data_IF_662706064180
#
_entry.id   IF_662706064180
#
_cell.length_a   1.000
_cell.length_b   1.000
_cell.length_c   1.000
_cell.angle_alpha   90.00
_cell.angle_beta   90.00
_cell.angle_gamma   90.00
#
_symmetry.space_group_name_H-M   'P 1'
#
loop_
_entity.id
_entity.type
_entity.pdbx_description
1 polymer ?
#
# COMPACT_ATOMS: atom_id res chain seq x y z
N UNK A 1 -70.65 -24.75 53.32
CA UNK A 1 -69.64 -25.56 53.22
C UNK A 1 -68.64 -24.52 53.52
N UNK A 2 -68.39 -24.50 54.60
CA UNK A 2 -66.82 -24.90 55.13
C UNK A 2 -65.60 -25.05 54.54
N UNK A 3 -64.07 -24.26 54.27
CA UNK A 3 -63.60 -23.85 55.55
C UNK A 3 -62.76 -23.30 55.09
N UNK A 4 -61.79 -22.33 55.44
CA UNK A 4 -61.20 -21.32 55.98
C UNK A 4 -59.45 -22.07 55.98
N UNK A 5 -58.76 -20.40 55.73
CA UNK A 5 -57.88 -20.62 56.40
C UNK A 5 -56.72 -19.62 56.14
N UNK A 6 -56.70 -18.20 56.71
CA UNK A 6 -55.89 -17.48 56.74
C UNK A 6 -54.47 -17.59 56.46
N UNK A 7 -53.24 -17.17 55.63
CA UNK A 7 -52.18 -16.09 56.77
C UNK A 7 -51.20 -16.48 55.60
N UNK A 8 -49.96 -15.11 55.28
CA UNK A 8 -49.82 -13.82 55.97
C UNK A 8 -49.05 -13.21 55.75
N UNK A 9 -48.15 -12.08 55.50
CA UNK A 9 -46.67 -11.73 55.17
C UNK A 9 -46.46 -11.34 54.28
N UNK A 10 -46.31 -9.80 53.83
CA UNK A 10 -45.50 -8.89 53.79
C UNK A 10 -44.53 -8.97 52.68
N UNK A 11 -44.22 -8.05 52.18
CA UNK A 11 -42.49 -7.63 52.12
C UNK A 11 -41.96 -7.22 50.22
N UNK A 12 -42.57 -5.74 50.14
CA UNK A 12 -41.58 -5.06 49.08
C UNK A 12 -41.36 -5.46 47.83
N UNK A 13 -40.91 -4.25 47.15
CA UNK A 13 -40.13 -4.21 45.46
C UNK A 13 -38.60 -4.57 46.10
N UNK A 14 -38.12 -4.53 45.16
CA UNK A 14 -36.74 -4.63 44.33
C UNK A 14 -36.07 -5.05 43.16
N UNK A 15 -35.58 -3.93 42.69
CA UNK A 15 -34.72 -3.82 41.40
C UNK A 15 -34.57 -4.99 40.48
N UNK A 16 -35.20 -4.75 38.91
CA UNK A 16 -35.09 -5.61 37.98
C UNK A 16 -33.21 -5.60 37.34
N UNK A 17 -32.51 -6.30 37.67
CA UNK A 17 -31.57 -6.52 37.40
C UNK A 17 -31.26 -7.24 36.13
N UNK A 18 -31.25 -6.58 35.26
CA UNK A 18 -30.86 -6.96 33.46
C UNK A 18 -29.91 -7.80 33.73
N UNK A 19 -29.37 -8.88 33.30
CA UNK A 19 -28.46 -9.26 32.90
C UNK A 19 -27.72 -9.61 31.47
N UNK A 20 -26.76 -8.99 32.02
CA UNK A 20 -25.54 -8.38 30.37
C UNK A 20 -24.98 -9.94 29.73
N UNK A 21 -25.27 -10.23 28.78
CA UNK A 21 -24.76 -11.33 27.61
C UNK A 21 -23.09 -11.33 27.84
N UNK A 22 -22.99 -12.58 27.75
CA UNK A 22 -21.18 -12.93 27.55
C UNK A 22 -20.83 -12.68 26.32
N UNK A 23 -21.59 -12.09 25.13
CA UNK A 23 -21.11 -11.74 23.82
C UNK A 23 -20.08 -10.19 24.14
N UNK A 24 -20.46 -9.84 24.58
CA UNK A 24 -19.96 -8.25 25.10
C UNK A 24 -18.77 -8.02 25.41
N UNK A 25 -18.06 -9.62 25.78
CA UNK A 25 -16.64 -9.13 27.00
C UNK A 25 -15.74 -9.30 25.65
N UNK A 26 -15.66 -10.48 24.34
CA UNK A 26 -14.81 -10.49 23.60
C UNK A 26 -14.75 -9.77 22.56
N UNK A 27 -15.71 -8.75 22.35
CA UNK A 27 -15.50 -7.34 21.48
C UNK A 27 -14.68 -6.62 22.15
N UNK A 28 -14.92 -6.28 23.78
CA UNK A 28 -14.21 -5.58 24.39
C UNK A 28 -13.04 -5.92 24.92
N UNK A 29 -12.63 -6.94 24.56
CA UNK A 29 -10.97 -7.70 24.80
C UNK A 29 -10.29 -7.67 23.37
N UNK A 30 -10.88 -7.72 22.54
CA UNK A 30 -10.20 -7.71 20.94
C UNK A 30 -9.97 -6.18 20.49
N UNK A 31 -10.83 -5.46 21.36
CA UNK A 31 -10.64 -3.73 20.89
C UNK A 31 -9.64 -3.44 21.68
N UNK A 32 -9.38 -3.76 23.04
CA UNK A 32 -8.42 -3.86 24.28
C UNK A 32 -6.85 -4.63 23.88
N UNK A 33 -6.43 -5.20 22.92
CA UNK A 33 -5.76 -6.02 22.52
C UNK A 33 -4.78 -5.34 21.68
N UNK A 34 -5.62 -4.88 20.51
CA UNK A 34 -5.03 -3.78 19.63
C UNK A 34 -5.13 -2.40 19.73
N UNK A 35 -5.43 -1.79 20.85
CA UNK A 35 -4.73 -0.73 21.34
C UNK A 35 -3.55 -0.77 21.88
N UNK A 36 -2.62 -1.52 21.99
CA UNK A 36 -1.14 -1.92 22.63
C UNK A 36 -0.17 -1.25 21.48
N UNK A 37 -0.54 -1.05 20.35
CA UNK A 37 0.26 -0.92 19.18
C UNK A 37 0.02 0.77 18.95
N UNK A 38 -1.45 0.88 19.02
CA UNK A 38 -1.73 2.31 18.64
C UNK A 38 -2.03 3.22 19.63
N UNK A 39 -0.96 3.26 20.44
CA UNK A 39 -1.16 4.34 21.89
C UNK A 39 -0.88 5.65 21.16
N UNK A 40 -2.14 6.58 20.99
CA UNK A 40 -2.45 7.97 21.07
C UNK A 40 -3.79 8.55 20.07
N UNK A 41 -4.29 7.90 19.22
CA UNK A 41 -5.30 8.10 18.42
C UNK A 41 -6.77 8.38 18.53
N UNK A 42 -7.54 7.41 19.22
CA UNK A 42 -8.56 6.93 19.11
C UNK A 42 -9.80 7.74 19.98
N UNK A 43 -9.13 8.83 20.72
CA UNK A 43 -9.81 9.69 21.79
C UNK A 43 -9.96 11.07 21.31
N UNK A 44 -9.20 11.59 20.07
CA UNK A 44 -9.02 13.15 19.79
C UNK A 44 -9.63 13.64 18.78
N UNK A 45 -10.59 13.14 18.31
CA UNK A 45 -11.36 13.90 17.14
C UNK A 45 -12.74 14.04 17.08
N UNK A 46 -13.13 14.25 18.56
CA UNK A 46 -14.12 14.55 18.90
C UNK A 46 -14.53 16.07 19.40
N UNK A 47 -13.25 16.85 19.34
CA UNK A 47 -13.08 18.29 20.44
C UNK A 47 -13.30 19.60 18.84
N UNK A 48 -14.77 19.76 19.51
CA UNK A 48 -14.68 21.54 18.53
C UNK A 48 -13.49 22.42 19.27
N UNK A 49 -12.78 22.49 19.39
CA UNK A 49 -11.07 22.89 20.19
C UNK A 49 -10.11 23.01 19.05
N UNK A 50 -8.80 24.30 18.93
CA UNK A 50 -7.87 23.91 18.26
C UNK A 50 -6.96 22.85 18.34
N UNK A 51 -7.03 22.41 19.36
CA UNK A 51 -6.17 20.88 19.53
C UNK A 51 -6.23 20.18 18.58
N UNK A 52 -7.61 19.32 18.42
CA UNK A 52 -7.81 18.42 17.38
C UNK A 52 -7.18 18.71 16.18
N UNK A 53 -7.46 20.30 16.02
CA UNK A 53 -7.00 20.42 14.29
C UNK A 53 -5.67 20.53 13.98
N UNK A 54 -4.68 21.53 15.07
CA UNK A 54 -3.34 21.06 15.15
C UNK A 54 -2.88 19.72 14.86
N UNK A 55 -2.98 18.80 14.72
CA UNK A 55 -2.92 16.90 15.10
C UNK A 55 -2.78 16.76 13.29
N UNK A 56 -3.84 17.51 12.28
CA UNK A 56 -3.61 17.31 10.94
C UNK A 56 -2.11 17.01 10.08
N UNK A 57 -1.81 18.24 10.56
CA UNK A 57 -0.21 18.61 10.13
C UNK A 57 0.79 17.95 10.30
N UNK A 58 0.88 17.52 11.80
CA UNK A 58 1.64 17.37 12.68
C UNK A 58 1.49 15.88 12.07
N UNK A 59 0.70 15.15 12.08
CA UNK A 59 0.22 13.81 11.72
C UNK A 59 0.96 13.56 10.38
N UNK A 60 0.75 14.03 9.08
CA UNK A 60 1.55 14.22 7.93
C UNK A 60 3.00 14.32 8.12
N UNK A 61 3.34 15.16 8.95
CA UNK A 61 4.95 15.33 9.41
C UNK A 61 5.58 14.33 10.25
N UNK A 62 4.67 13.52 11.00
CA UNK A 62 5.12 12.21 11.60
C UNK A 62 5.04 10.90 10.97
N UNK A 63 3.94 10.78 9.54
CA UNK A 63 4.45 10.03 8.69
C UNK A 63 5.33 9.79 8.02
N UNK A 64 6.22 11.21 7.56
CA UNK A 64 6.91 11.03 6.88
C UNK A 64 8.47 10.72 7.24
N UNK A 65 8.43 10.48 8.60
CA UNK A 65 9.53 10.41 9.79
C UNK A 65 9.47 8.78 10.00
N UNK A 66 8.56 7.79 9.25
CA UNK A 66 8.59 6.59 9.62
C UNK A 66 8.55 5.81 8.25
N UNK A 67 9.18 4.73 7.97
CA UNK A 67 8.31 4.03 6.76
C UNK A 67 7.40 3.17 7.41
N UNK A 68 6.31 3.12 6.02
CA UNK A 68 5.23 2.03 6.09
C UNK A 68 5.24 0.85 6.46
N UNK A 69 4.69 0.26 7.44
CA UNK A 69 4.44 -1.03 7.28
C UNK A 69 3.50 -1.52 6.18
N UNK A 70 3.99 -3.12 5.56
CA UNK A 70 3.94 -3.43 4.20
C UNK A 70 2.42 -3.32 4.20
N UNK A 71 1.59 -3.69 2.95
CA UNK A 71 0.22 -3.65 2.92
C UNK A 71 -0.60 -2.49 2.58
N UNK A 72 -1.70 -2.63 3.25
CA UNK A 72 -2.51 -1.34 3.19
C UNK A 72 -1.89 0.14 3.99
N UNK A 73 -1.30 -0.53 4.94
CA UNK A 73 -0.23 1.12 6.24
C UNK A 73 0.52 2.05 5.14
N UNK A 74 1.06 1.62 3.87
CA UNK A 74 1.64 2.26 2.55
C UNK A 74 0.41 3.16 2.22
N UNK A 75 -0.49 3.07 2.18
CA UNK A 75 -1.35 4.13 1.34
C UNK A 75 -2.07 4.86 2.09
N UNK A 76 -1.60 6.30 1.52
CA UNK A 76 -1.98 7.78 2.80
C UNK A 76 -3.12 8.42 1.45
N UNK A 77 -5.07 8.46 2.37
CA UNK A 77 -5.93 9.19 1.74
C UNK A 77 -6.01 10.60 1.90
N UNK A 78 -6.39 11.64 0.92
CA UNK A 78 -6.53 12.56 0.51
C UNK A 78 -7.80 12.89 1.14
N UNK A 79 -8.37 13.83 1.85
CA UNK A 79 -9.32 14.42 1.66
C UNK A 79 -9.98 15.52 2.11
N UNK A 80 -11.07 16.20 2.13
CA UNK A 80 -11.45 17.39 1.84
C UNK A 80 -12.18 17.35 3.12
N UNK A 81 -13.11 16.36 3.54
CA UNK A 81 -14.03 16.02 4.80
C UNK A 81 -13.32 15.45 5.70
N UNK A 82 -13.09 16.44 7.07
CA UNK A 82 -12.77 15.84 8.55
C UNK A 82 -13.44 14.16 8.94
N UNK A 83 -14.87 14.61 8.95
CA UNK A 83 -15.84 13.58 9.27
C UNK A 83 -15.36 12.01 7.86
N UNK A 84 -15.21 12.42 7.18
CA UNK A 84 -14.78 11.04 6.32
C UNK A 84 -13.00 10.62 6.29
N UNK A 85 -12.37 12.06 7.34
CA UNK A 85 -11.27 11.05 6.98
C UNK A 85 -11.07 10.11 8.47
N UNK A 86 -12.21 11.11 9.81
CA UNK A 86 -12.16 10.14 11.08
C UNK A 86 -12.51 8.41 10.54
N UNK A 87 -13.48 8.41 9.92
CA UNK A 87 -13.75 7.86 9.41
C UNK A 87 -12.93 6.17 9.34
N UNK A 88 -12.16 6.78 8.10
CA UNK A 88 -11.35 6.60 7.02
C UNK A 88 -10.13 5.94 8.12
N UNK A 89 -9.88 6.92 9.30
CA UNK A 89 -8.76 6.05 10.56
C UNK A 89 -9.46 5.34 11.20
N UNK A 90 -11.13 5.37 11.78
CA UNK A 90 -11.88 4.65 12.62
C UNK A 90 -11.35 3.08 12.14
N UNK A 91 -11.40 3.05 10.55
CA UNK A 91 -11.17 1.63 9.44
C UNK A 91 -10.28 1.37 9.65
N UNK A 92 -8.91 1.80 10.17
CA UNK A 92 -7.75 1.48 10.53
C UNK A 92 -6.43 2.02 9.33
N UNK A 93 -7.11 3.11 8.52
CA UNK A 93 -6.32 3.70 7.38
C UNK A 93 -5.63 4.40 7.72
N UNK A 94 -4.56 5.65 6.91
CA UNK A 94 -4.05 6.40 7.38
C UNK A 94 -4.96 7.52 6.46
N UNK A 95 -5.45 8.88 6.64
CA UNK A 95 -5.87 9.95 6.32
C UNK A 95 -5.17 11.16 6.49
N UNK A 96 -5.68 12.27 5.46
CA UNK A 96 -4.76 13.68 5.90
C UNK A 96 -6.32 14.48 4.96
N UNK A 97 -6.61 15.11 6.26
CA UNK A 97 -7.70 16.30 5.95
C UNK A 97 -6.96 17.55 4.83
N UNK A 98 -7.32 18.16 4.20
CA UNK A 98 -7.12 19.30 3.20
C UNK A 98 -7.89 20.63 3.48
N UNK A 99 -7.85 21.27 3.68
CA UNK A 99 -8.46 22.34 3.81
C UNK A 99 -7.94 24.20 3.73
N UNK A 100 -8.64 24.99 2.72
CA UNK A 100 -7.67 25.97 2.87
C UNK A 100 -8.37 27.16 4.00
N UNK A 101 -7.21 27.60 4.43
CA UNK A 101 -7.24 29.30 5.58
C UNK A 101 -7.31 28.80 6.61
N UNK A 102 -7.46 27.18 7.13
CA UNK A 102 -7.13 26.89 8.46
C UNK A 102 -5.72 26.02 8.71
N UNK A 103 -5.14 27.62 9.62
CA UNK A 103 -3.59 26.80 9.50
C UNK A 103 -3.49 25.81 10.50
N UNK A 104 -4.12 24.24 10.80
CA UNK A 104 -4.09 23.13 11.35
C UNK A 104 -4.18 22.32 10.00
N UNK A 105 -4.62 22.88 8.93
CA UNK A 105 -4.92 21.57 7.80
C UNK A 105 -3.87 22.67 6.98
N UNK A 106 -3.48 21.39 5.45
CA UNK A 106 -2.45 22.03 4.64
C UNK A 106 -3.86 22.35 3.46
N UNK A 107 -3.39 23.40 2.75
CA UNK A 107 -3.80 23.40 1.54
C UNK A 107 -3.61 22.88 0.45
N UNK A 108 -3.97 22.12 -0.62
CA UNK A 108 -2.87 22.01 -1.42
C UNK A 108 -1.92 21.94 -1.90
N UNK A 109 -1.81 23.93 -2.33
CA UNK A 109 -0.71 24.36 -2.37
C UNK A 109 0.59 24.02 -1.22
N UNK A 110 -0.02 24.14 -0.25
CA UNK A 110 0.76 24.16 1.47
C UNK A 110 1.34 22.74 1.48
N UNK A 111 0.07 21.47 0.89
CA UNK A 111 1.26 20.51 1.46
C UNK A 111 2.22 20.09 0.39
N UNK A 112 2.06 20.73 -1.44
CA UNK A 112 2.86 20.45 -2.04
C UNK A 112 4.39 21.13 -2.13
N UNK A 113 4.02 22.42 -1.50
CA UNK A 113 4.96 22.60 -0.99
C UNK A 113 6.08 22.64 0.44
N UNK A 114 5.38 22.00 1.38
CA UNK A 114 6.10 21.01 2.39
C UNK A 114 6.84 19.88 1.79
N UNK A 115 5.95 19.06 0.79
CA UNK A 115 6.54 17.72 0.58
C UNK A 115 8.01 18.18 -0.60
N UNK A 116 8.01 19.02 -1.09
CA UNK A 116 9.19 19.93 -2.08
C UNK A 116 10.48 19.98 -0.55
N UNK A 117 10.31 20.89 0.38
CA UNK A 117 10.52 21.25 1.36
C UNK A 117 11.09 19.92 1.77
N UNK A 118 10.61 18.53 2.09
CA UNK A 118 11.82 17.39 2.82
C UNK A 118 12.18 17.09 1.84
N UNK A 119 11.60 16.96 0.34
CA UNK A 119 12.31 16.59 -0.66
C UNK A 119 14.21 15.86 -0.18
N UNK A 120 14.57 15.04 -0.28
CA UNK A 120 15.87 14.55 -0.27
C UNK A 120 16.33 14.61 0.99
N UNK A 121 15.18 14.76 2.15
CA UNK A 121 15.99 15.37 3.64
C UNK A 121 15.94 13.60 4.28
N UNK A 122 15.64 12.38 4.00
CA UNK A 122 16.00 11.23 4.32
C UNK A 122 14.78 10.23 4.62
N UNK A 123 13.97 11.56 4.56
CA UNK A 123 11.83 11.07 4.91
C UNK A 123 11.55 9.93 4.10
N UNK A 124 10.86 9.51 3.84
CA UNK A 124 10.06 7.93 3.47
C UNK A 124 8.58 8.81 2.87
N UNK A 125 9.07 9.86 2.07
CA UNK A 125 8.36 10.23 0.53
C UNK A 125 7.96 9.33 0.20
N UNK A 126 8.96 8.84 -0.90
CA UNK A 126 8.83 7.82 -1.64
C UNK A 126 8.45 6.20 -1.25
N UNK A 127 8.47 5.96 0.07
CA UNK A 127 7.44 4.61 0.67
C UNK A 127 6.49 4.35 0.90
N UNK A 128 5.60 5.68 0.66
CA UNK A 128 4.12 5.69 0.50
C UNK A 128 3.56 5.55 -0.83
N UNK A 129 2.37 5.77 -1.15
CA UNK A 129 1.19 5.70 -1.94
C UNK A 129 0.56 6.54 -1.87
N UNK A 130 0.04 7.80 -2.44
CA UNK A 130 -0.59 8.83 -2.02
C UNK A 130 -2.16 8.66 -3.14
N UNK A 131 -3.46 9.04 -2.60
CA UNK A 131 -4.40 8.83 -3.04
C UNK A 131 -5.33 9.99 -2.82
N UNK A 132 -5.39 11.10 -3.71
CA UNK A 132 -5.99 11.99 -4.08
C UNK A 132 -7.77 11.28 -4.27
N UNK A 133 -8.50 11.73 -3.27
CA UNK A 133 -9.40 11.46 -2.61
C UNK A 133 -10.83 12.83 -2.53
N UNK A 134 -10.04 13.80 -2.50
CA UNK A 134 -11.06 15.18 -2.29
C UNK A 134 -12.21 15.22 -3.82
N UNK A 135 -13.07 16.03 -2.66
CA UNK A 135 -14.92 16.19 -3.54
C UNK A 135 -14.28 16.77 -4.64
N UNK A 136 -13.69 18.01 -4.70
CA UNK A 136 -13.12 18.39 -5.82
C UNK A 136 -12.16 17.97 -6.96
N UNK A 137 -12.52 18.00 -8.34
CA UNK A 137 -11.74 17.29 -9.07
C UNK A 137 -10.28 18.39 -9.52
N UNK A 138 -10.27 19.25 -8.91
CA UNK A 138 -9.16 20.11 -9.50
C UNK A 138 -7.88 20.08 -8.71
N UNK A 139 -8.90 19.94 -7.27
CA UNK A 139 -7.49 19.24 -5.95
C UNK A 139 -7.28 18.26 -6.43
N UNK A 140 -7.98 17.28 -6.80
CA UNK A 140 -7.38 16.08 -7.15
C UNK A 140 -6.38 16.07 -8.67
N UNK A 141 -6.65 16.74 -9.79
CA UNK A 141 -5.54 16.55 -10.98
C UNK A 141 -4.56 17.47 -10.10
N UNK A 142 -4.50 18.67 -9.35
CA UNK A 142 -3.58 19.63 -8.57
C UNK A 142 -2.65 18.67 -8.29
N UNK A 143 -2.82 17.44 -7.50
CA UNK A 143 -1.99 16.43 -6.65
C UNK A 143 -1.50 15.39 -7.40
N UNK A 144 -2.08 14.89 -8.38
CA UNK A 144 -1.62 13.59 -9.19
C UNK A 144 -0.55 14.24 -10.34
N UNK A 145 -1.09 15.64 -10.58
CA UNK A 145 -0.19 16.38 -11.37
C UNK A 145 1.62 16.67 -10.77
N UNK A 146 1.48 16.72 -9.37
CA UNK A 146 2.87 17.00 -8.63
C UNK A 146 2.88 15.74 -8.71
N UNK A 147 2.46 14.64 -7.92
CA UNK A 147 2.80 13.33 -7.83
C UNK A 147 3.80 12.84 -9.41
N UNK A 148 3.17 13.61 -10.00
CA UNK A 148 3.52 12.55 -11.59
C UNK A 148 4.97 13.34 -11.85
N UNK A 149 4.61 14.73 -11.38
CA UNK A 149 6.19 15.62 -12.04
C UNK A 149 6.69 14.89 -10.88
N UNK A 150 6.86 14.56 -10.00
CA UNK A 150 7.92 13.91 -8.43
C UNK A 150 8.51 12.27 -8.49
N UNK A 151 8.01 12.09 -9.48
CA UNK A 151 8.04 10.65 -9.34
C UNK A 151 7.52 9.67 -8.32
N UNK A 152 6.63 9.82 -7.30
CA UNK A 152 5.70 9.42 -6.18
C UNK A 152 4.94 8.66 -6.43
N UNK A 153 4.63 7.81 -5.73
CA UNK A 153 3.42 6.62 -6.38
C UNK A 153 1.94 6.94 -6.00
N UNK A 154 1.43 7.31 -6.94
CA UNK A 154 -0.18 7.72 -6.58
C UNK A 154 -0.97 6.51 -6.94
N UNK A 155 -2.29 6.64 -6.62
CA UNK A 155 -3.35 6.53 -7.30
C UNK A 155 -4.52 6.99 -7.12
N UNK A 156 -5.34 6.59 -8.67
CA UNK A 156 -6.75 7.75 -8.57
C UNK A 156 -7.97 7.69 -8.19
N UNK A 157 -8.22 8.29 -7.01
CA UNK A 157 -8.89 8.22 -6.08
C UNK A 157 -10.13 8.79 -5.65
N UNK A 158 -10.44 9.99 -6.99
CA UNK A 158 -11.47 11.10 -6.49
C UNK A 158 -12.52 10.31 -6.96
N UNK A 159 -13.06 8.96 -7.43
CA UNK A 159 -14.11 8.20 -7.77
C UNK A 159 -14.42 7.80 -6.58
N UNK A 160 -13.87 7.56 -5.39
CA UNK A 160 -13.71 6.23 -4.37
C UNK A 160 -14.86 6.99 -3.42
N UNK A 161 -14.77 8.12 -3.06
CA UNK A 161 -16.14 8.61 -2.30
C UNK A 161 -17.19 9.57 -3.33
N UNK A 162 -17.15 9.76 -4.63
CA UNK A 162 -17.97 10.45 -5.57
C UNK A 162 -19.46 9.82 -5.30
N UNK A 163 -20.65 11.16 -4.80
CA UNK A 163 -22.00 10.26 -4.61
C UNK A 163 -22.12 9.47 -3.17
N UNK A 164 -20.79 9.75 -2.49
CA UNK A 164 -21.27 8.83 -1.39
C UNK A 164 -20.90 9.56 -0.02
N UNK A 165 -21.60 10.91 0.19
CA UNK A 165 -20.93 11.34 1.46
C UNK A 165 -21.89 11.26 2.70
N UNK A 166 -22.93 9.83 2.45
CA UNK A 166 -23.36 9.58 3.94
C UNK A 166 -22.19 8.43 4.26
N UNK A 167 -20.76 8.44 3.49
CA UNK A 167 -19.91 7.45 4.12
C UNK A 167 -19.17 8.43 5.46
N UNK A 168 -19.42 10.30 5.31
CA UNK A 168 -18.92 10.99 6.75
C UNK A 168 -19.38 10.17 7.58
N UNK A 169 -20.91 10.17 7.97
CA UNK A 169 -21.76 9.63 8.86
C UNK A 169 -21.40 8.37 9.85
N UNK A 170 -21.76 8.73 11.25
CA UNK A 170 -21.40 7.93 12.06
C UNK A 170 -21.59 6.02 11.42
N UNK A 171 -21.00 5.63 11.95
CA UNK A 171 -21.76 4.07 11.80
C UNK A 171 -21.23 3.57 10.17
N UNK A 172 -20.81 3.93 9.53
CA UNK A 172 -19.97 3.75 7.87
C UNK A 172 -18.52 3.34 8.00
N UNK A 173 -17.96 2.54 9.10
CA UNK A 173 -16.61 1.94 9.40
C UNK A 173 -16.67 0.70 8.64
N UNK A 174 -17.47 0.05 8.57
CA UNK A 174 -17.30 -0.94 7.81
C UNK A 174 -17.49 -1.28 6.37
N UNK A 175 -18.35 -0.52 5.89
CA UNK A 175 -18.31 -0.02 4.55
C UNK A 175 -17.45 0.92 3.80
N UNK A 176 -16.62 1.32 4.38
CA UNK A 176 -14.99 2.09 3.97
C UNK A 176 -13.93 0.98 4.31
N UNK A 177 -14.08 -0.12 5.22
CA UNK A 177 -12.98 -0.73 5.74
C UNK A 177 -13.08 -2.07 4.07
N UNK A 178 -14.43 -2.31 4.11
CA UNK A 178 -15.03 -2.60 2.72
C UNK A 178 -14.01 -2.32 1.17
N UNK A 179 -14.95 -1.38 0.77
CA UNK A 179 -14.51 0.07 0.29
C UNK A 179 -13.12 -0.25 -0.30
N UNK A 180 -12.31 0.12 1.10
CA UNK A 180 -10.68 0.61 0.88
C UNK A 180 -9.95 -0.44 1.16
N UNK A 181 -10.17 -1.41 1.11
CA UNK A 181 -9.58 -2.94 1.10
C UNK A 181 -9.65 -3.53 -0.46
N UNK A 182 -10.55 -3.21 -1.01
CA UNK A 182 -10.93 -3.45 -2.81
C UNK A 182 -10.44 -2.81 -3.57
N UNK A 183 -10.44 -1.46 -2.98
CA UNK A 183 -9.47 -0.42 -4.00
C UNK A 183 -7.79 -0.60 -3.68
N UNK A 184 -7.35 -1.06 -2.30
CA UNK A 184 -6.16 -1.40 -2.23
C UNK A 184 -5.93 -2.81 -2.78
N UNK A 185 -6.64 -3.81 -2.95
CA UNK A 185 -6.54 -4.79 -3.53
C UNK A 185 -6.26 -5.12 -5.28
N UNK A 186 -7.09 -4.16 -5.68
CA UNK A 186 -6.91 -3.42 -7.10
C UNK A 186 -5.71 -3.06 -7.56
N UNK A 187 -5.00 -2.69 -6.44
CA UNK A 187 -3.52 -1.50 -6.91
C UNK A 187 -2.68 -2.55 -6.24
N UNK A 188 -2.81 -2.93 -6.01
CA UNK A 188 -1.85 -4.28 -5.55
C UNK A 188 -1.79 -5.70 -5.86
N UNK A 189 -2.43 -6.22 -6.68
CA UNK A 189 -2.75 -7.12 -7.04
C UNK A 189 -1.68 -6.64 -8.65
N UNK A 190 -0.57 -7.53 -8.71
CA UNK A 190 -0.05 -7.83 -9.63
C UNK A 190 -0.86 -7.71 -10.99
N UNK A 191 -0.89 -7.29 -11.99
CA UNK A 191 -1.76 -7.56 -13.16
C UNK A 191 -1.31 -9.09 -13.59
N UNK A 192 -2.88 -9.22 -13.66
CA UNK A 192 -3.11 -10.89 -13.93
C UNK A 192 -2.44 -10.47 -15.01
N UNK A 193 -1.51 -11.25 -15.65
CA UNK A 193 -0.65 -11.26 -16.88
C UNK A 193 -2.16 -12.05 -17.53
N UNK A 194 -2.83 -10.96 -18.59
CA UNK A 194 -3.56 -11.67 -19.43
C UNK A 194 -2.38 -11.88 -20.70
N UNK A 195 -1.55 -12.61 -20.31
CA UNK A 195 -0.95 -13.43 -21.38
C UNK A 195 -1.35 -14.45 -22.23
N UNK A 196 -1.37 -14.20 -23.10
CA UNK A 196 -1.82 -14.67 -24.21
C UNK A 196 -1.05 -15.97 -24.27
N UNK A 197 -1.13 -17.17 -23.27
CA UNK A 197 -0.35 -18.28 -23.56
C UNK A 197 -0.08 -18.45 -24.43
N UNK A 198 -0.59 -18.61 -25.30
CA UNK A 198 -1.00 -19.47 -26.86
C UNK A 198 0.40 -18.30 -27.52
N UNK A 199 0.48 -17.19 -27.11
CA UNK A 199 1.62 -16.71 -28.12
C UNK A 199 3.53 -17.09 -27.71
N UNK A 200 3.39 -17.60 -26.24
CA UNK A 200 4.55 -18.08 -26.15
C UNK A 200 4.52 -20.08 -25.90
N UNK A 201 3.58 -20.82 -26.95
CA UNK A 201 3.34 -22.12 -26.91
C UNK A 201 3.32 -22.19 -28.44
N UNK A 202 3.82 -23.77 -28.65
CA UNK A 202 3.48 -23.85 -30.13
C UNK A 202 2.14 -24.82 -30.02
N UNK A 203 1.08 -24.30 -30.79
CA UNK A 203 -0.11 -25.28 -30.85
C UNK A 203 -0.46 -26.17 -31.53
N UNK A 204 -1.24 -27.14 -31.38
CA UNK A 204 -1.51 -28.36 -32.55
C UNK A 204 -2.42 -27.68 -33.31
N UNK A 205 -2.55 -28.35 -34.38
CA UNK A 205 -4.24 -28.57 -35.76
C UNK A 205 -5.26 -28.31 -34.49
N UNK A 206 -5.47 -28.83 -32.94
CA UNK A 206 -6.74 -28.35 -32.43
C UNK A 206 -6.17 -27.35 -31.26
N UNK A 207 -5.59 -26.54 -31.32
CA UNK A 207 -5.56 -25.37 -30.45
C UNK A 207 -4.90 -26.19 -29.36
N UNK A 208 -4.28 -27.31 -28.92
CA UNK A 208 -3.40 -27.54 -27.94
C UNK A 208 -2.04 -27.24 -27.81
N UNK A 209 -1.23 -26.92 -26.33
CA UNK A 209 -0.11 -26.68 -26.43
C UNK A 209 0.68 -27.38 -26.38
N UNK A 210 1.45 -28.08 -27.20
CA UNK A 210 2.30 -29.02 -27.63
C UNK A 210 4.01 -28.95 -27.11
N UNK A 211 3.87 -27.15 -26.79
CA UNK A 211 5.85 -27.00 -26.78
C UNK A 211 5.55 -25.81 -26.53
N UNK A 212 6.90 -25.50 -25.53
CA UNK A 212 7.09 -23.94 -25.32
C UNK A 212 7.73 -23.10 -26.23
N UNK A 213 8.04 -22.10 -26.56
CA UNK A 213 8.55 -21.11 -26.97
C UNK A 213 9.63 -20.32 -26.06
N UNK A 214 10.72 -21.05 -25.47
CA UNK A 214 11.70 -20.97 -24.66
C UNK A 214 11.72 -19.33 -24.81
N UNK A 215 12.68 -18.63 -26.26
CA UNK A 215 12.80 -17.43 -26.50
C UNK A 215 11.54 -16.14 -26.85
N UNK A 216 10.76 -16.77 -27.13
CA UNK A 216 9.84 -15.10 -26.73
C UNK A 216 9.22 -14.79 -25.24
N UNK A 217 9.74 -15.86 -24.62
CA UNK A 217 9.21 -15.86 -22.81
C UNK A 217 10.66 -15.01 -22.20
N UNK A 218 12.03 -15.55 -23.14
CA UNK A 218 12.80 -14.85 -22.48
C UNK A 218 12.69 -13.06 -22.91
N UNK A 219 12.22 -12.77 -24.41
CA UNK A 219 12.20 -11.60 -24.48
C UNK A 219 11.61 -10.97 -24.08
N UNK A 220 10.15 -11.15 -23.88
CA UNK A 220 9.00 -10.24 -23.22
C UNK A 220 9.86 -10.28 -21.06
N UNK A 221 10.26 -11.17 -20.81
CA UNK A 221 10.38 -10.75 -19.40
C UNK A 221 11.81 -9.43 -19.56
N UNK A 222 12.97 -10.02 -20.48
CA UNK A 222 13.95 -9.40 -20.63
C UNK A 222 13.25 -7.36 -21.39
N UNK A 223 12.30 -7.46 -21.60
CA UNK A 223 11.80 -6.10 -22.14
C UNK A 223 10.84 -5.45 -20.95
N UNK A 224 9.71 -6.67 -20.25
CA UNK A 224 9.42 -5.84 -18.66
C UNK A 224 9.90 -5.95 -17.75
N UNK A 225 10.84 -6.83 -17.32
CA UNK A 225 11.52 -7.16 -16.15
C UNK A 225 13.16 -6.03 -16.16
N UNK A 226 13.37 -5.32 -15.75
CA UNK A 226 14.80 -4.60 -15.42
C UNK A 226 15.47 -5.88 -14.88
N UNK A 227 16.45 -6.39 -15.29
CA UNK A 227 17.76 -7.35 -14.83
C UNK A 227 18.65 -6.95 -15.22
N UNK A 228 19.94 -7.91 -15.04
CA UNK A 228 21.33 -7.92 -15.35
C UNK A 228 22.11 -8.92 -15.23
N UNK A 229 23.34 -9.83 -15.58
CA UNK A 229 23.84 -10.82 -15.13
C UNK A 229 25.25 -10.26 -14.54
N UNK A 230 25.65 -11.01 -13.90
CA UNK A 230 27.22 -10.93 -13.92
C UNK A 230 27.66 -12.34 -13.85
N UNK A 231 28.27 -12.74 -14.37
CA UNK A 231 28.74 -14.20 -14.32
C UNK A 231 27.65 -15.27 -14.59
N UNK A 232 27.32 -15.76 -13.97
CA UNK A 232 25.88 -16.33 -13.81
C UNK A 232 24.83 -16.30 -12.76
N UNK A 233 24.96 -15.13 -12.50
CA UNK A 233 24.32 -14.50 -11.47
C UNK A 233 23.26 -13.51 -11.91
N UNK A 234 21.69 -13.75 -12.19
CA UNK A 234 21.21 -12.43 -11.78
C UNK A 234 20.76 -11.81 -11.05
N UNK A 235 20.66 -10.54 -11.46
CA UNK A 235 19.53 -9.17 -10.66
C UNK A 235 19.03 -9.17 -10.87
N UNK A 236 17.49 -8.81 -10.40
CA UNK A 236 16.36 -8.44 -10.57
C UNK A 236 16.28 -6.94 -10.11
N UNK A 237 15.47 -5.99 -10.55
CA UNK A 237 14.80 -4.58 -10.01
C UNK A 237 14.09 -4.95 -9.00
N UNK A 238 14.31 -4.56 -7.83
CA UNK A 238 12.64 -5.00 -7.09
C UNK A 238 12.54 -3.47 -5.63
N UNK A 239 11.91 -2.82 -5.73
CA UNK A 239 11.80 -1.79 -4.64
C UNK A 239 13.22 -0.84 -4.57
N UNK A 240 12.87 -0.47 -5.54
CA UNK A 240 14.39 0.95 -5.79
C UNK A 240 15.85 0.05 -5.97
N UNK A 241 15.94 -1.66 -5.67
CA UNK A 241 17.40 -1.93 -5.88
C UNK A 241 17.55 -3.38 -6.43
N UNK A 242 18.23 -3.44 -7.22
CA UNK A 242 18.72 -4.47 -8.03
C UNK A 242 19.05 -5.82 -6.54
N UNK A 243 18.55 -6.78 -7.05
CA UNK A 243 18.40 -8.12 -5.85
C UNK A 243 19.28 -9.35 -6.71
N UNK A 244 19.95 -9.74 -5.96
CA UNK A 244 21.16 -10.95 -6.57
C UNK A 244 19.80 -12.63 -6.33
N UNK A 245 19.67 -12.79 -7.84
CA UNK A 245 18.48 -13.86 -7.77
C UNK A 245 19.59 -15.39 -7.53
N UNK A 246 20.29 -15.81 -6.72
CA UNK A 246 20.88 -16.72 -6.85
C UNK A 246 19.85 -18.26 -7.11
N UNK A 247 20.56 -18.98 -7.87
CA UNK A 247 19.98 -19.83 -8.36
C UNK A 247 18.24 -19.68 -9.10
N UNK A 248 18.13 -18.46 -9.77
CA UNK A 248 17.20 -18.13 -10.50
C UNK A 248 15.70 -18.44 -9.81
N UNK A 249 15.50 -18.62 -8.47
CA UNK A 249 14.28 -18.66 -7.66
C UNK A 249 13.17 -17.60 -8.49
N UNK A 250 13.79 -16.74 -8.30
CA UNK A 250 12.44 -15.36 -8.59
C UNK A 250 12.09 -15.59 -10.13
N UNK A 251 13.31 -15.63 -10.63
CA UNK A 251 13.45 -15.67 -12.26
C UNK A 251 12.27 -17.10 -13.05
N UNK A 252 12.62 -18.13 -11.83
CA UNK A 252 11.36 -19.24 -12.27
C UNK A 252 10.26 -18.88 -11.89
N UNK A 253 10.01 -18.23 -10.59
CA UNK A 253 8.42 -17.50 -10.26
C UNK A 253 8.11 -16.80 -11.39
N UNK A 254 8.62 -16.15 -12.25
CA UNK A 254 8.14 -14.94 -13.13
C UNK A 254 8.38 -15.73 -14.66
N UNK A 255 8.89 -16.50 -15.28
CA UNK A 255 8.61 -18.04 -15.99
C UNK A 255 7.24 -18.35 -16.02
N UNK A 256 6.78 -18.97 -14.55
CA UNK A 256 6.01 -19.84 -14.46
C UNK A 256 4.53 -18.92 -15.03
N UNK A 257 4.51 -17.58 -14.99
CA UNK A 257 3.38 -17.05 -15.63
C UNK A 257 3.42 -17.12 -17.15
N UNK A 258 4.30 -17.73 -17.68
CA UNK A 258 4.32 -17.66 -19.57
C UNK A 258 4.03 -19.03 -19.57
N UNK A 259 3.69 -20.03 -18.49
CA UNK A 259 3.89 -21.45 -19.14
C UNK A 259 2.00 -21.75 -18.94
N UNK A 260 1.78 -22.79 -19.71
CA UNK A 260 0.77 -23.92 -19.01
C UNK A 260 1.36 -24.30 -17.73
N UNK A 261 -0.18 -24.94 -17.10
CA UNK A 261 0.17 -25.34 -15.93
C UNK A 261 0.77 -27.10 -16.38
N UNK A 262 0.26 -27.77 -17.33
CA UNK A 262 1.46 -29.10 -18.05
C UNK A 262 3.26 -28.97 -18.13
N UNK A 263 3.25 -27.61 -18.28
CA UNK A 263 4.91 -26.89 -18.38
C UNK A 263 5.67 -26.44 -17.31
N UNK A 264 5.18 -26.05 -16.43
CA UNK A 264 5.89 -25.92 -15.16
C UNK A 264 6.78 -26.98 -14.42
N UNK A 265 7.35 -27.27 -15.17
CA UNK A 265 8.13 -28.59 -14.58
C UNK A 265 9.98 -27.90 -14.33
N UNK A 266 10.97 -28.57 -14.09
CA UNK A 266 11.98 -28.27 -13.79
C UNK A 266 12.59 -28.36 -14.85
N UNK A 267 12.54 -28.82 -15.57
CA UNK A 267 13.52 -29.03 -17.07
C UNK A 267 13.25 -27.22 -17.86
N UNK A 268 11.95 -27.63 -18.08
CA UNK A 268 11.39 -26.12 -18.48
C UNK A 268 11.72 -24.87 -17.92
N UNK A 269 11.66 -24.67 -16.60
CA UNK A 269 11.84 -23.52 -15.83
C UNK A 269 13.66 -23.14 -15.84
N UNK A 270 14.15 -24.55 -15.70
CA UNK A 270 16.02 -24.19 -15.61
C UNK A 270 16.47 -24.14 -17.19
N UNK A 271 15.73 -24.43 -18.21
CA UNK A 271 16.27 -23.95 -19.68
C UNK A 271 15.71 -22.62 -19.92
N UNK A 272 14.59 -22.05 -19.57
CA UNK A 272 14.40 -20.99 -20.14
C UNK A 272 15.02 -19.81 -19.22
N UNK A 273 15.41 -20.07 -17.59
CA UNK A 273 16.50 -19.52 -17.09
C UNK A 273 17.89 -19.46 -17.10
N UNK A 274 18.32 -20.50 -17.74
CA UNK A 274 19.62 -20.74 -18.37
C UNK A 274 19.41 -20.12 -19.90
N UNK A 275 18.66 -20.18 -20.48
CA UNK A 275 18.81 -19.39 -21.61
C UNK A 275 18.61 -17.52 -21.68
N UNK A 276 17.92 -17.06 -20.50
CA UNK A 276 17.93 -15.71 -19.90
C UNK A 276 19.36 -14.92 -19.42
N UNK A 277 19.96 -16.23 -18.92
CA UNK A 277 21.20 -16.17 -18.18
C UNK A 277 22.21 -15.86 -19.38
N UNK A 278 22.48 -16.79 -20.69
CA UNK A 278 22.91 -16.99 -21.73
C UNK A 278 23.01 -15.62 -23.14
N UNK A 279 22.31 -14.52 -22.53
CA UNK A 279 22.22 -13.37 -23.36
C UNK A 279 23.06 -12.12 -23.35
N UNK A 280 23.62 -12.35 -24.21
CA UNK A 280 25.12 -11.10 -24.11
C UNK A 280 24.35 -9.92 -23.41
N UNK A 281 22.97 -9.43 -24.04
CA UNK A 281 22.41 -8.29 -23.92
C UNK A 281 22.18 -7.56 -22.25
N UNK A 282 22.29 -8.25 -21.50
CA UNK A 282 21.89 -8.58 -19.75
C UNK A 282 23.32 -8.75 -19.17
N UNK A 283 24.14 -9.33 -19.86
CA UNK A 283 25.54 -9.52 -19.08
C UNK A 283 25.91 -7.95 -18.72
N UNK A 284 27.24 -7.94 -17.51
CA UNK A 284 27.01 -6.88 -16.92
C UNK A 284 28.83 -7.37 -16.07
N UNK A 285 29.83 -6.82 -16.62
CA UNK A 285 30.82 -6.91 -15.59
C UNK A 285 30.46 -6.12 -14.22
N UNK A 286 31.45 -6.25 -12.73
CA UNK A 286 31.29 -5.46 -11.80
C UNK A 286 32.26 -3.93 -12.16
N UNK A 287 32.98 -4.15 -12.66
CA UNK A 287 33.48 -2.45 -13.22
C UNK A 287 32.42 -1.50 -13.76
N UNK A 288 31.53 -2.02 -14.64
CA UNK A 288 30.45 -1.71 -15.01
C UNK A 288 29.18 -0.76 -13.93
N UNK A 289 29.00 -1.71 -12.75
CA UNK A 289 28.49 -1.01 -11.88
C UNK A 289 29.21 -0.07 -11.11
N UNK A 290 30.45 -0.08 -10.62
CA UNK A 290 31.09 0.95 -10.18
C UNK A 290 31.45 2.45 -10.57
N UNK A 291 31.14 2.66 -11.87
CA UNK A 291 31.34 3.88 -13.31
C UNK A 291 30.64 5.09 -12.50
N UNK A 292 30.55 5.36 -11.41
CA UNK A 292 29.98 7.20 -10.97
C UNK A 292 31.57 7.97 -10.71
N UNK A 293 31.40 9.09 -11.36
CA UNK A 293 32.33 10.07 -11.09
C UNK A 293 33.30 9.87 -10.18
N UNK A 294 34.42 9.76 -10.06
CA UNK A 294 35.71 9.84 -8.94
C UNK A 294 35.38 10.68 -7.51
N UNK A 295 34.60 11.54 -8.07
CA UNK A 295 34.49 12.58 -7.07
C UNK A 295 32.76 12.05 -6.47
N UNK A 296 32.07 11.39 -6.93
CA UNK A 296 30.98 10.70 -6.01
C UNK A 296 31.15 9.82 -4.72
N UNK A 297 30.83 10.01 -4.28
CA UNK A 297 30.24 9.32 -2.39
C UNK A 297 28.84 8.92 -2.11
N UNK A 298 28.98 7.71 -2.64
CA UNK A 298 27.73 6.96 -2.19
C UNK A 298 27.34 7.29 -0.80
N UNK A 299 26.12 7.40 -0.26
CA UNK A 299 25.60 7.05 1.04
C UNK A 299 24.29 6.44 0.85
N UNK A 300 23.43 6.17 1.79
CA UNK A 300 21.95 5.14 1.86
C UNK A 300 21.00 6.10 0.70
N UNK A 301 21.11 7.33 1.28
CA UNK A 301 20.09 8.28 0.47
C UNK A 301 20.65 8.68 -0.78
N UNK A 302 21.63 8.45 -1.50
CA UNK A 302 21.73 9.49 -2.32
C UNK A 302 23.68 9.75 -2.65
N UNK A 303 24.24 10.72 -3.93
CA UNK A 303 25.46 10.72 -3.98
C UNK A 303 25.70 12.29 -3.64
N UNK A 304 26.67 12.57 -3.00
CA UNK A 304 27.33 13.61 -2.68
C UNK A 304 28.91 14.24 -3.55
N UNK A 305 28.55 15.31 -4.16
CA UNK A 305 30.23 15.66 -4.96
C UNK A 305 31.28 16.20 -3.55
N UNK A 306 32.23 15.34 -3.67
CA UNK A 306 33.65 15.85 -2.86
C UNK A 306 34.45 16.80 -3.03
N UNK A 307 33.97 17.90 -3.06
CA UNK A 307 34.68 19.03 -3.81
C UNK A 307 35.58 19.46 -2.91
N UNK A 308 36.93 18.97 -4.16
CA UNK A 308 38.57 19.31 -3.65
C UNK A 308 38.27 21.39 -3.55
N UNK A 309 38.11 21.49 -1.97
CA UNK A 309 38.50 23.32 -1.97
C UNK A 309 40.06 22.98 -1.27
N UNK A 310 40.67 23.10 -2.16
CA UNK A 310 42.68 23.68 -2.20
C UNK A 310 42.41 24.74 -1.33
#
# INVERSE_FOLDING_TARGET
>A
MNIGKEMAASGSAVGAAGKRSPVNNIYKSIIADRSRSFNGYPSVLSGKTEEGAAMNKRYFQALMHREPAEGEQKYIFFVDSTDLAMNIIAAGYQAVVLQEGIEAYFSPEELTSYMDSIQFHGLSLTSYRYVPACSSKRINDLLEDYFRGNYLQWCEGWKLFKDKEYLANTGAEEEIKGLLSQFIERHERKPKPQTNLDAYHVLSKDGEPVGVLDIEIVDDILHTVPSFVIGATPFLYENGVYREDIGCVRLKSIIQKYLYRRFIKSPPLKRICDLLISQSSVQKHFSDLYNYPLEWVNFQNGFTIQSNRN
#
